data_IF_847378739036
#
_entry.id   IF_847378739036
#
_cell.length_a   1.000
_cell.length_b   1.000
_cell.length_c   1.000
_cell.angle_alpha   90.00
_cell.angle_beta   90.00
_cell.angle_gamma   90.00
#
_symmetry.space_group_name_H-M   'P 1'
#
loop_
_entity.id
_entity.type
_entity.pdbx_description
1 polymer ?
#
# COMPACT_ATOMS: atom_id res chain seq x y z
N UNK A 1 -15.04 -15.45 -8.31
CA UNK A 1 -14.11 -15.62 -8.87
C UNK A 1 -13.62 -14.59 -10.36
N UNK A 2 -12.86 -13.45 -9.96
CA UNK A 2 -12.58 -12.71 -10.92
C UNK A 2 -10.90 -12.58 -10.74
N UNK A 3 -10.65 -13.45 -11.58
CA UNK A 3 -8.90 -13.01 -12.09
C UNK A 3 -8.80 -12.47 -12.68
N UNK A 4 -8.83 -11.44 -12.81
CA UNK A 4 -8.23 -9.99 -13.65
C UNK A 4 -6.74 -10.01 -13.21
N UNK A 5 -5.86 -11.30 -14.01
CA UNK A 5 -4.48 -11.46 -14.15
C UNK A 5 -4.18 -10.03 -14.52
N UNK A 6 -2.97 -9.17 -13.95
CA UNK A 6 -3.00 -8.00 -14.75
C UNK A 6 -1.44 -9.03 -15.86
N UNK A 7 -1.22 -8.41 -17.04
CA UNK A 7 -0.81 -9.16 -18.11
C UNK A 7 0.86 -8.93 -17.97
N UNK A 8 1.67 -8.12 -16.76
CA UNK A 8 2.26 -7.25 -16.81
C UNK A 8 3.11 -7.31 -15.08
N UNK A 9 4.49 -8.49 -15.20
CA UNK A 9 4.69 -8.70 -14.19
C UNK A 9 5.54 -7.28 -13.32
N UNK A 10 5.29 -7.57 -12.24
CA UNK A 10 5.52 -5.89 -11.62
C UNK A 10 7.24 -5.42 -11.28
N UNK A 11 7.70 -6.65 -11.47
CA UNK A 11 9.56 -6.45 -11.62
C UNK A 11 10.09 -6.30 -13.34
N UNK A 12 8.97 -6.16 -14.28
CA UNK A 12 9.43 -6.69 -15.60
C UNK A 12 9.73 -4.79 -16.27
N UNK A 13 10.78 -4.13 -17.18
CA UNK A 13 10.77 -3.16 -17.35
C UNK A 13 9.52 -3.05 -18.65
N UNK A 14 8.60 -2.39 -18.73
CA UNK A 14 7.66 -2.15 -20.26
C UNK A 14 8.17 -2.14 -21.61
N UNK A 15 7.96 -2.76 -22.08
CA UNK A 15 8.74 -3.13 -23.36
C UNK A 15 8.61 -1.58 -24.38
N UNK A 16 9.78 -1.40 -24.52
CA UNK A 16 10.18 0.38 -25.36
C UNK A 16 10.74 1.52 -24.20
N UNK A 17 11.01 0.63 -23.01
CA UNK A 17 12.10 1.92 -21.98
C UNK A 17 13.44 1.71 -22.86
N UNK A 18 13.79 2.89 -22.52
CA UNK A 18 15.47 3.07 -23.00
C UNK A 18 16.20 2.26 -21.54
N UNK A 19 16.76 1.69 -21.59
CA UNK A 19 18.05 0.85 -20.51
C UNK A 19 18.40 2.52 -19.73
N UNK A 20 18.78 3.05 -18.67
CA UNK A 20 19.14 3.72 -17.76
C UNK A 20 20.84 3.57 -18.42
N UNK A 21 21.31 5.06 -19.08
CA UNK A 21 23.17 4.82 -19.35
C UNK A 21 23.88 4.73 -17.88
N UNK A 22 24.98 4.00 -18.15
CA UNK A 22 25.81 3.82 -16.53
C UNK A 22 26.80 5.24 -16.77
N UNK A 23 26.55 6.09 -15.50
CA UNK A 23 27.16 7.01 -15.31
C UNK A 23 28.81 6.57 -14.87
N UNK A 24 29.79 7.24 -15.78
CA UNK A 24 31.00 7.06 -15.61
C UNK A 24 31.78 7.79 -14.63
N UNK A 25 32.51 7.79 -13.35
CA UNK A 25 33.19 8.20 -12.20
C UNK A 25 34.24 9.00 -12.92
N UNK A 26 34.25 10.65 -13.37
CA UNK A 26 35.50 11.01 -13.24
C UNK A 26 36.68 10.79 -11.97
N UNK A 27 37.58 10.75 -12.28
CA UNK A 27 38.39 11.01 -11.14
C UNK A 27 38.59 12.14 -10.04
N UNK A 28 39.06 12.38 -9.04
CA UNK A 28 39.13 13.29 -7.71
C UNK A 28 40.37 14.45 -8.08
N UNK A 29 39.97 15.69 -7.90
CA UNK A 29 41.22 16.19 -7.80
C UNK A 29 41.12 16.75 -6.58
N UNK A 30 41.78 17.14 -5.46
CA UNK A 30 41.81 17.09 -4.47
C UNK A 30 42.02 18.92 -4.06
N UNK A 31 40.82 19.22 -3.09
CA UNK A 31 41.31 20.30 -2.35
C UNK A 31 40.18 20.44 -0.70
N UNK A 32 41.07 20.21 0.31
CA UNK A 32 41.05 20.92 1.74
C UNK A 32 39.41 21.10 2.22
N UNK A 33 39.63 20.93 3.53
CA UNK A 33 39.03 20.61 4.33
C UNK A 33 37.65 21.98 4.70
N UNK A 34 36.78 21.78 5.09
CA UNK A 34 35.45 22.44 5.98
C UNK A 34 34.14 21.42 6.01
N UNK A 35 33.61 21.90 7.27
CA UNK A 35 32.58 21.45 7.60
C UNK A 35 31.39 20.38 7.07
N UNK A 36 30.69 19.41 7.39
CA UNK A 36 30.08 18.85 6.63
C UNK A 36 28.66 20.26 6.54
N UNK A 37 28.18 20.25 5.30
CA UNK A 37 26.96 21.18 4.98
C UNK A 37 26.05 19.66 5.93
N UNK A 38 25.09 20.26 6.75
CA UNK A 38 23.24 19.81 6.88
C UNK A 38 23.08 19.58 5.93
N UNK A 39 22.54 18.58 5.50
CA UNK A 39 22.02 18.01 4.10
C UNK A 39 20.37 18.05 4.66
N UNK A 40 19.77 19.49 3.81
CA UNK A 40 18.68 19.75 3.91
C UNK A 40 18.20 18.60 2.67
N UNK A 41 18.14 17.44 2.69
CA UNK A 41 17.51 16.69 1.82
C UNK A 41 15.92 16.49 1.87
N UNK A 42 15.39 17.85 2.30
CA UNK A 42 13.84 18.11 2.37
C UNK A 42 13.04 18.53 1.58
N UNK A 43 13.76 19.00 0.16
CA UNK A 43 13.30 19.00 -0.79
C UNK A 43 13.09 18.34 -1.84
N UNK A 44 11.94 17.87 -1.70
CA UNK A 44 11.00 17.08 -3.10
C UNK A 44 10.57 17.86 -4.38
N UNK A 45 10.75 18.85 -4.02
CA UNK A 45 9.77 19.74 -5.21
C UNK A 45 10.78 21.05 -5.27
N UNK A 46 10.72 21.83 -6.17
CA UNK A 46 11.36 22.97 -7.10
C UNK A 46 10.52 23.70 -5.76
N UNK A 47 10.84 25.31 -5.57
CA UNK A 47 9.85 26.20 -4.90
C UNK A 47 8.93 26.65 -6.44
N UNK A 48 7.73 26.83 -6.49
CA UNK A 48 7.01 27.41 -7.75
C UNK A 48 6.13 26.23 -8.33
N UNK A 49 6.69 25.11 -8.03
CA UNK A 49 6.89 23.96 -9.31
C UNK A 49 4.61 23.52 -8.04
N UNK A 50 4.11 23.39 -9.44
CA UNK A 50 2.75 22.57 -8.90
C UNK A 50 2.48 21.09 -8.06
N UNK A 51 2.26 21.39 -7.04
CA UNK A 51 1.90 20.57 -6.04
C UNK A 51 0.66 19.23 -6.09
N UNK A 52 0.88 18.52 -6.16
CA UNK A 52 -0.02 17.49 -6.54
C UNK A 52 -0.40 16.71 -4.91
N UNK A 53 -1.79 16.54 -4.57
CA UNK A 53 -1.90 15.17 -3.87
C UNK A 53 -2.45 14.25 -4.73
N UNK A 54 -1.75 13.28 -4.33
CA UNK A 54 -2.02 11.95 -4.81
C UNK A 54 -2.16 10.47 -4.28
N UNK A 55 -3.71 10.52 -3.68
CA UNK A 55 -4.43 9.08 -2.83
C UNK A 55 -4.23 7.66 -3.45
N UNK A 56 -4.06 7.12 -2.70
CA UNK A 56 -4.17 5.90 -3.17
C UNK A 56 -4.96 4.93 -2.08
N UNK A 57 -5.63 3.78 -2.05
CA UNK A 57 -5.91 3.35 -0.53
C UNK A 57 -4.51 1.68 -1.08
N UNK A 58 -5.05 1.18 -0.05
CA UNK A 58 -4.19 -0.45 -0.03
C UNK A 58 -4.40 -1.16 -1.20
N UNK A 59 -5.85 -1.64 -0.14
CA UNK A 59 -6.57 -2.95 -0.73
C UNK A 59 -6.99 -3.14 -2.05
N UNK A 60 -6.31 -4.27 -3.10
CA UNK A 60 -6.72 -4.16 -4.30
C UNK A 60 -5.71 -3.03 -5.27
N UNK A 61 -5.56 -2.24 -4.90
CA UNK A 61 -4.82 -0.99 -5.49
C UNK A 61 -3.22 -1.43 -5.36
N UNK A 62 -2.96 -0.82 -4.20
CA UNK A 62 -0.71 -0.94 -4.08
C UNK A 62 -0.63 -2.86 -3.77
N UNK A 63 -1.76 -3.46 -2.76
CA UNK A 63 -1.27 -4.56 -2.58
C UNK A 63 -2.72 -5.44 -3.01
N UNK A 64 -1.80 -6.81 -3.62
CA UNK A 64 -2.64 -7.46 -3.75
C UNK A 64 -3.34 -8.36 -3.25
N UNK A 65 -4.20 -8.00 -1.98
CA UNK A 65 -5.30 -8.91 -1.27
C UNK A 65 -6.28 -7.92 -0.96
N UNK A 66 -7.00 -8.32 -0.32
CA UNK A 66 -8.66 -7.61 0.35
C UNK A 66 -8.18 -7.69 1.94
N UNK A 67 -8.29 -6.62 2.67
CA UNK A 67 -8.31 -6.81 4.26
C UNK A 67 -9.76 -7.15 4.72
N UNK A 68 -10.48 -7.34 3.91
CA UNK A 68 -11.75 -7.94 4.35
C UNK A 68 -11.75 -9.27 4.86
N UNK A 69 -11.01 -10.17 3.76
CA UNK A 69 -10.34 -11.38 4.75
C UNK A 69 -9.65 -11.62 5.31
N UNK A 70 -8.88 -10.83 5.42
CA UNK A 70 -8.20 -10.77 7.06
C UNK A 70 -8.99 -10.76 8.34
N UNK A 71 -9.88 -9.39 8.46
CA UNK A 71 -10.81 -9.74 9.17
C UNK A 71 -11.73 -10.90 9.57
N UNK A 72 -12.45 -11.43 8.12
CA UNK A 72 -12.59 -13.01 8.34
C UNK A 72 -12.01 -13.77 9.07
N UNK A 73 -11.07 -14.04 8.82
CA UNK A 73 -9.64 -14.63 9.02
C UNK A 73 -9.15 -14.45 10.92
N UNK A 74 -9.00 -13.29 11.29
CA UNK A 74 -9.08 -12.96 12.93
C UNK A 74 -9.97 -13.92 13.76
N UNK A 75 -11.53 -13.97 12.82
CA UNK A 75 -12.44 -14.96 14.00
C UNK A 75 -11.91 -16.34 14.59
N UNK A 76 -12.77 -17.19 15.00
CA UNK A 76 -12.53 -18.28 15.42
C UNK A 76 -12.48 -19.12 14.68
N UNK A 77 -11.81 -20.04 14.59
CA UNK A 77 -12.11 -20.90 12.98
C UNK A 77 -12.07 -20.53 11.65
N UNK A 78 -11.49 -19.12 11.82
CA UNK A 78 -11.11 -18.59 10.38
C UNK A 78 -12.69 -18.26 9.91
N UNK A 79 -13.51 -18.34 10.11
CA UNK A 79 -14.93 -18.10 9.70
C UNK A 79 -15.87 -17.00 10.70
N UNK A 80 -16.34 -16.05 9.92
CA UNK A 80 -17.89 -15.99 10.92
C UNK A 80 -19.05 -16.73 10.68
N UNK A 81 -19.59 -16.56 12.12
CA UNK A 81 -21.02 -17.52 12.32
C UNK A 81 -21.74 -16.97 11.19
N UNK A 82 -22.41 -18.24 10.99
CA UNK A 82 -23.51 -18.17 9.64
C UNK A 82 -24.95 -16.93 9.80
N UNK A 83 -25.19 -16.83 11.36
CA UNK A 83 -26.26 -15.98 11.68
C UNK A 83 -25.91 -14.05 11.35
N UNK A 84 -24.33 -14.13 11.49
CA UNK A 84 -23.52 -13.17 11.31
C UNK A 84 -23.48 -12.90 9.71
N UNK A 85 -22.84 -13.44 9.21
CA UNK A 85 -22.71 -13.37 7.46
C UNK A 85 -24.22 -12.97 7.19
N UNK A 86 -25.77 -13.55 7.36
CA UNK A 86 -26.82 -13.57 6.58
C UNK A 86 -27.38 -12.26 6.99
N UNK A 87 -26.57 -11.26 8.33
CA UNK A 87 -27.17 -9.66 8.21
C UNK A 87 -26.84 -8.88 7.33
N UNK A 88 -25.66 -9.56 6.75
CA UNK A 88 -24.94 -8.87 5.27
C UNK A 88 -26.43 -7.80 4.46
N UNK A 89 -26.57 -6.41 4.39
CA UNK A 89 -27.15 -5.97 3.00
C UNK A 89 -26.84 -5.02 2.19
N UNK A 90 -27.12 -4.93 0.92
CA UNK A 90 -26.32 -4.54 0.16
C UNK A 90 -26.36 -2.58 0.51
N UNK A 91 -25.57 -2.21 0.50
CA UNK A 91 -25.14 -0.75 0.81
C UNK A 91 -25.02 -0.21 2.35
N UNK A 92 -25.15 -1.34 2.78
CA UNK A 92 -25.33 -0.86 4.36
C UNK A 92 -23.90 -1.93 4.83
N UNK A 93 -22.81 -1.78 4.28
CA UNK A 93 -21.28 -2.79 4.41
C UNK A 93 -20.93 -2.29 5.83
N UNK A 94 -20.50 -0.88 6.04
CA UNK A 94 -20.24 -0.17 7.13
C UNK A 94 -20.81 -0.68 8.25
N UNK A 95 -21.95 -0.88 8.49
CA UNK A 95 -23.01 -1.05 9.68
C UNK A 95 -22.72 -3.00 9.68
N UNK A 96 -22.50 -3.55 8.43
CA UNK A 96 -22.67 -5.07 8.71
C UNK A 96 -20.64 -5.17 9.32
N UNK A 97 -19.75 -4.57 8.83
CA UNK A 97 -18.88 -4.37 9.44
C UNK A 97 -18.58 -4.08 10.74
N UNK A 98 -19.19 -3.12 11.19
CA UNK A 98 -19.20 -2.69 12.82
C UNK A 98 -19.95 -4.18 13.90
N UNK A 99 -20.74 -4.90 12.91
CA UNK A 99 -21.20 -5.78 13.85
C UNK A 99 -20.65 -6.84 13.66
N UNK A 100 -19.58 -7.15 12.63
CA UNK A 100 -18.43 -8.25 12.63
C UNK A 100 -17.16 -8.21 14.02
N UNK A 101 -16.75 -6.45 13.50
CA UNK A 101 -15.82 -5.93 14.83
C UNK A 101 -16.02 -5.99 16.27
N UNK A 102 -17.72 -5.94 16.53
CA UNK A 102 -18.04 -5.92 17.75
C UNK A 102 -17.77 -7.74 18.33
N UNK A 103 -18.43 -8.36 17.04
CA UNK A 103 -18.32 -10.04 17.34
C UNK A 103 -17.12 -10.16 17.94
N UNK A 104 -15.93 -9.90 16.88
CA UNK A 104 -14.65 -10.55 16.77
C UNK A 104 -14.09 -9.50 18.61
N UNK A 105 -14.31 -8.49 18.82
CA UNK A 105 -14.06 -8.09 20.14
C UNK A 105 -14.99 -9.34 21.29
N UNK A 106 -15.94 -9.66 21.20
CA UNK A 106 -16.50 -10.31 22.15
C UNK A 106 -16.02 -11.70 22.34
N UNK A 107 -15.74 -11.99 21.29
CA UNK A 107 -14.74 -13.18 20.96
C UNK A 107 -13.00 -13.10 21.90
N UNK A 108 -13.34 -12.41 21.80
CA UNK A 108 -11.65 -11.49 22.61
C UNK A 108 -10.54 -11.61 22.04
N UNK A 109 -10.71 -11.56 20.34
CA UNK A 109 -9.73 -11.54 19.41
C UNK A 109 -9.34 -9.87 19.76
N UNK A 110 -7.62 -9.52 19.51
CA UNK A 110 -7.29 -8.23 19.92
C UNK A 110 -6.12 -7.92 18.58
N UNK A 111 -6.10 -6.69 18.69
CA UNK A 111 -5.35 -6.34 17.57
C UNK A 111 -3.83 -6.92 17.80
#
# INVERSE_FOLDING_TARGET
MCQRLWPWPANQPLPGGLLPRPLSLAPSSSSSCCSPPCSQDGRMAAQGAPRFLLTFDFDETIVDENSDDSIVRAAPGQRLPESLRATYREGFYNEYMQRVFKYLGEQGVRP
#
